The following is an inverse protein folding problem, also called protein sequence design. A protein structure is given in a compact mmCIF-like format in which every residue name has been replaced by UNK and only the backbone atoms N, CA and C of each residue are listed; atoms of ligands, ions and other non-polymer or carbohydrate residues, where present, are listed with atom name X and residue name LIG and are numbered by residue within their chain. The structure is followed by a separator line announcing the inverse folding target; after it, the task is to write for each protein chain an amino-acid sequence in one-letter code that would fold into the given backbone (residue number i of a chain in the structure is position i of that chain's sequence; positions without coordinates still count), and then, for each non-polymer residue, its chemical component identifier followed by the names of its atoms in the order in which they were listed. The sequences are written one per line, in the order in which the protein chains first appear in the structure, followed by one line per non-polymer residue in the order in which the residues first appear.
data_IF_735771660365
#
_entry.id   IF_735771660365
#
_cell.length_a   1.000
_cell.length_b   1.000
_cell.length_c   1.000
_cell.angle_alpha   90.00
_cell.angle_beta   90.00
_cell.angle_gamma   90.00
#
_symmetry.space_group_name_H-M   'P 1'
#
loop_
_entity.id
_entity.type
_entity.pdbx_description
1 polymer ?
#
# COMPACT_ATOMS: atom_id res chain seq x y z
N UNK A 1 5.75 10.14 11.45
CA UNK A 1 6.24 9.88 12.34
C UNK A 1 7.92 8.98 12.25
N UNK A 2 7.62 7.56 12.03
CA UNK A 2 8.68 6.67 11.97
C UNK A 2 9.26 6.59 10.38
N UNK A 3 9.08 7.17 9.64
CA UNK A 3 9.74 7.04 8.45
C UNK A 3 11.07 8.78 8.50
N UNK A 4 10.56 9.44 9.04
CA UNK A 4 11.10 10.62 9.41
C UNK A 4 11.82 10.42 10.13
N UNK A 5 12.22 9.95 11.55
CA UNK A 5 13.13 9.00 12.12
C UNK A 5 13.96 8.61 11.59
N UNK A 6 13.35 7.26 10.84
CA UNK A 6 14.21 6.29 10.30
C UNK A 6 15.15 7.09 9.09
N UNK A 7 14.68 7.77 8.86
CA UNK A 7 15.82 8.69 7.70
C UNK A 7 16.54 9.48 8.57
N UNK A 8 16.21 10.39 9.78
CA UNK A 8 17.11 10.89 10.75
C UNK A 8 18.36 10.00 11.26
N UNK A 9 18.00 8.79 11.50
CA UNK A 9 18.83 7.90 11.98
C UNK A 9 19.97 7.07 10.91
N UNK A 10 19.76 7.31 9.27
CA UNK A 10 20.55 7.52 8.28
C UNK A 10 21.41 8.76 7.96
N UNK A 11 21.41 9.72 8.86
CA UNK A 11 22.00 11.10 8.38
C UNK A 11 20.74 11.70 7.12
N UNK A 12 19.59 11.25 6.78
CA UNK A 12 18.91 12.23 5.67
C UNK A 12 17.50 12.81 6.33
N UNK A 13 18.04 13.81 5.96
CA UNK A 13 17.34 15.34 6.03
C UNK A 13 16.03 15.09 5.68
N UNK A 14 15.15 15.25 6.53
CA UNK A 14 13.32 15.41 6.25
C UNK A 14 12.55 16.39 6.28
N UNK A 15 11.40 16.98 5.54
CA UNK A 15 10.80 17.96 5.66
C UNK A 15 9.47 17.05 5.65
N UNK A 16 8.32 17.19 6.35
CA UNK A 16 7.00 16.82 6.52
C UNK A 16 6.08 17.72 6.13
N UNK A 17 5.56 17.68 4.64
CA UNK A 17 4.31 18.18 4.61
C UNK A 17 3.39 17.68 4.66
N UNK A 18 2.36 18.17 5.96
CA UNK A 18 1.02 17.85 5.75
C UNK A 18 0.21 18.47 4.96
N UNK A 19 -0.67 17.72 4.18
CA UNK A 19 -1.96 17.87 3.35
C UNK A 19 -3.26 17.78 3.77
N UNK A 20 -4.10 18.65 4.30
CA UNK A 20 -5.28 18.87 4.77
C UNK A 20 -6.20 18.56 3.34
N UNK A 21 -7.99 17.91 3.92
CA UNK A 21 -8.72 18.06 2.66
C UNK A 21 -8.97 18.81 1.63
N UNK A 22 -8.87 19.92 2.03
CA UNK A 22 -9.03 21.00 0.86
C UNK A 22 -8.13 22.11 0.61
N UNK A 23 -6.75 21.47 0.91
CA UNK A 23 -5.02 21.81 0.45
C UNK A 23 -4.85 21.35 -0.87
N UNK A 24 -4.07 22.10 -1.69
CA UNK A 24 -3.76 21.25 -3.16
C UNK A 24 -2.64 20.29 -2.84
N UNK A 25 -2.69 19.12 -3.69
CA UNK A 25 -1.39 18.24 -3.01
C UNK A 25 -0.63 18.50 -4.09
N UNK A 26 0.90 19.09 -3.11
CA UNK A 26 2.23 18.91 -4.15
C UNK A 26 2.44 18.01 -4.94
N UNK A 27 2.91 18.22 -6.12
CA UNK A 27 3.58 17.23 -6.99
C UNK A 27 4.71 16.98 -6.98
N UNK A 28 5.57 17.31 -6.51
CA UNK A 28 7.18 17.58 -6.68
C UNK A 28 7.73 17.07 -5.09
N UNK A 29 7.30 16.49 -4.22
CA UNK A 29 7.60 15.79 -3.52
C UNK A 29 8.54 14.45 -3.82
N UNK A 30 9.40 14.03 -3.02
CA UNK A 30 10.11 12.57 -2.83
C UNK A 30 9.42 11.14 -2.66
N UNK A 31 8.75 11.40 -1.96
CA UNK A 31 7.63 10.27 -1.43
C UNK A 31 6.67 10.94 -1.04
N UNK A 32 5.40 10.40 -1.14
CA UNK A 32 4.01 10.21 -0.66
C UNK A 32 3.62 9.10 0.29
N UNK A 33 2.79 9.49 1.83
CA UNK A 33 2.26 8.24 2.69
C UNK A 33 0.64 8.77 2.68
N UNK A 34 0.00 7.92 2.67
CA UNK A 34 -1.22 7.78 3.34
C UNK A 34 -1.44 7.28 4.18
N UNK A 35 -2.24 7.14 5.41
CA UNK A 35 -2.79 6.52 6.48
C UNK A 35 -4.30 5.87 6.40
N UNK A 36 -4.31 4.70 7.04
CA UNK A 36 -5.38 4.30 6.98
C UNK A 36 -6.43 5.38 7.62
N UNK A 37 -7.61 4.99 7.32
CA UNK A 37 -8.93 5.42 8.52
C UNK A 37 -9.93 4.92 7.83
N UNK A 38 -11.18 5.11 8.67
CA UNK A 38 -12.62 4.98 8.87
C UNK A 38 -13.55 5.26 7.57
N UNK A 39 -14.44 4.87 7.31
CA UNK A 39 -15.47 4.91 6.10
C UNK A 39 -15.35 6.12 5.63
N UNK A 40 -16.01 6.85 6.55
CA UNK A 40 -16.22 8.80 6.18
C UNK A 40 -14.97 9.15 5.73
N UNK A 41 -13.95 8.79 6.79
CA UNK A 41 -12.42 9.68 6.07
C UNK A 41 -11.83 9.03 5.20
N UNK A 42 -11.89 7.93 4.75
CA UNK A 42 -12.36 7.31 2.95
C UNK A 42 -12.64 8.02 1.82
N UNK A 43 -14.18 7.92 2.27
CA UNK A 43 -15.07 8.75 1.17
C UNK A 43 -14.25 10.24 0.71
N UNK A 44 -14.10 11.25 1.78
CA UNK A 44 -13.36 12.09 2.01
C UNK A 44 -12.20 12.34 0.70
N UNK A 45 -11.19 11.65 1.51
CA UNK A 45 -10.39 11.18 0.52
C UNK A 45 -10.49 10.90 -0.48
N UNK A 46 -10.92 9.62 -0.79
CA UNK A 46 -11.27 9.51 -2.20
C UNK A 46 -11.70 10.57 -3.05
N UNK A 47 -12.36 11.40 -2.37
CA UNK A 47 -13.11 12.89 -3.36
C UNK A 47 -12.26 13.83 -3.66
N UNK A 48 -11.14 14.01 -2.60
CA UNK A 48 -10.28 14.61 -2.77
C UNK A 48 -9.02 14.68 -3.71
N UNK A 49 -8.89 13.01 -3.90
CA UNK A 49 -7.51 12.70 -4.75
C UNK A 49 -8.20 12.62 -6.19
N UNK A 50 -9.86 12.66 -6.28
CA UNK A 50 -10.43 12.87 -7.83
C UNK A 50 -10.38 14.05 -8.06
N UNK A 51 -10.78 15.27 -7.59
CA UNK A 51 -10.49 16.75 -7.40
C UNK A 51 -9.38 17.15 -7.79
N UNK A 52 -8.52 16.71 -6.81
CA UNK A 52 -7.01 17.59 -7.31
C UNK A 52 -6.18 16.41 -7.79
N UNK A 53 -5.30 16.58 -8.79
CA UNK A 53 -4.43 15.58 -9.50
C UNK A 53 -3.11 16.22 -9.41
N UNK A 54 -2.44 16.31 -8.14
CA UNK A 54 -1.32 16.39 -7.80
C UNK A 54 -0.80 15.30 -7.23
N UNK A 55 -1.18 14.55 -7.09
CA UNK A 55 -0.62 12.98 -6.34
C UNK A 55 -0.61 12.22 -7.42
N UNK A 56 -1.39 12.08 -8.54
CA UNK A 56 -1.41 11.53 -10.10
C UNK A 56 -0.32 11.47 -10.88
N UNK A 57 -0.30 13.29 -10.88
CA UNK A 57 0.83 13.59 -11.40
C UNK A 57 2.79 13.34 -10.97
N UNK A 58 2.75 13.08 -9.35
CA UNK A 58 3.99 12.82 -9.16
C UNK A 58 3.76 11.31 -9.04
N UNK A 59 2.46 10.42 -9.22
CA UNK A 59 2.77 9.05 -9.59
C UNK A 59 3.72 9.01 -11.28
N UNK A 60 2.83 9.90 -11.94
CA UNK A 60 3.49 9.58 -13.47
C UNK A 60 5.04 10.51 -13.60
N UNK A 61 5.35 10.92 -13.08
CA UNK A 61 6.82 11.20 -12.66
C UNK A 61 7.62 10.69 -12.09
N UNK A 62 7.10 9.26 -11.22
CA UNK A 62 8.29 8.38 -10.54
C UNK A 62 7.93 8.46 -9.69
N UNK A 63 7.19 8.91 -8.24
CA UNK A 63 7.14 9.35 -7.15
C UNK A 63 6.85 8.22 -6.51
N UNK A 64 7.49 8.05 -5.79
CA UNK A 64 6.99 6.52 -4.61
C UNK A 64 5.70 6.72 -3.40
N UNK A 65 4.44 6.07 -3.58
CA UNK A 65 3.51 6.28 -3.05
C UNK A 65 3.82 5.07 -1.58
N UNK A 66 3.14 5.20 -0.45
CA UNK A 66 3.43 4.33 0.27
C UNK A 66 2.08 4.63 1.10
N UNK A 67 1.06 3.73 0.52
CA UNK A 67 -0.52 3.86 1.25
C UNK A 67 -0.68 2.59 1.75
N UNK A 68 -1.40 2.96 3.22
CA UNK A 68 -1.62 1.71 4.54
C UNK A 68 -2.95 1.38 5.12
N UNK A 69 -3.54 0.40 4.98
CA UNK A 69 -4.81 0.18 5.27
C UNK A 69 -5.88 0.76 4.15
N UNK A 70 -6.54 1.35 5.05
CA UNK A 70 -7.86 1.99 3.66
C UNK A 70 -6.85 3.13 2.62
N UNK A 71 -5.82 3.27 2.98
CA UNK A 71 -5.69 4.18 1.37
C UNK A 71 -4.97 3.56 0.81
N UNK A 72 -4.88 2.21 0.59
CA UNK A 72 -4.86 1.56 -0.33
C UNK A 72 -6.64 1.01 -1.21
N UNK A 73 -7.26 1.00 -0.68
CA UNK A 73 -8.38 1.01 -0.66
C UNK A 73 -9.24 2.22 -1.54
N UNK A 74 -8.94 3.31 -0.95
CA UNK A 74 -8.91 4.49 -1.97
C UNK A 74 -8.09 4.81 -3.31
N UNK A 75 -6.66 3.99 -3.19
CA UNK A 75 -5.71 4.24 -4.65
C UNK A 75 -6.15 3.67 -5.24
N UNK A 76 -7.66 2.52 -5.09
CA UNK A 76 -7.81 1.47 -5.91
C UNK A 76 -9.03 2.21 -6.84
N UNK A 77 -9.64 1.37 -7.87
CA UNK A 77 -10.69 1.97 -8.94
C UNK A 77 -11.52 1.57 -8.01
N UNK A 78 -11.80 1.11 -7.14
CA UNK A 78 -13.20 0.75 -6.28
C UNK A 78 -13.48 -0.13 -5.13
N UNK A 79 -13.84 0.28 -4.04
CA UNK A 79 -13.79 -0.82 -2.45
C UNK A 79 -15.61 -0.70 -2.10
N UNK A 80 -15.60 -2.04 -1.66
CA UNK A 80 -17.19 -2.33 -0.99
C UNK A 80 -16.55 -1.35 0.64
N UNK A 81 -17.70 -0.99 0.79
CA UNK A 81 -17.69 -0.04 2.09
C UNK A 81 -18.21 -1.08 3.37
N UNK A 82 -18.52 -0.71 4.28
CA UNK A 82 -19.47 -1.28 5.41
C UNK A 82 -20.77 -1.30 5.60
N UNK A 83 -20.86 -1.16 4.94
CA UNK A 83 -22.46 -0.99 4.27
C UNK A 83 -23.03 -2.04 3.23
N UNK A 84 -21.78 -2.49 2.65
CA UNK A 84 -21.60 -3.25 1.60
C UNK A 84 -22.39 -2.46 0.28
N UNK A 85 -21.61 -1.07 0.05
CA UNK A 85 -21.69 -0.75 -0.98
C UNK A 85 -20.42 -0.58 -1.46
N UNK A 86 -20.70 -0.23 -3.57
CA UNK A 86 -19.54 0.03 -4.09
C UNK A 86 -19.37 1.39 -4.26
N UNK A 87 -18.01 2.18 -3.46
CA UNK A 87 -17.73 2.99 -3.10
C UNK A 87 -16.39 3.02 -4.34
N UNK A 88 -16.24 4.59 -4.98
CA UNK A 88 -15.01 4.58 -6.27
C UNK A 88 -14.37 5.20 -5.42
N UNK A 89 -12.51 4.73 -6.19
CA UNK A 89 -11.38 4.77 -5.25
C UNK A 89 -11.17 5.92 -6.25
N UNK A 90 -9.77 6.37 -5.83
CA UNK A 90 -8.87 7.59 -7.14
C UNK A 90 -8.36 7.16 -8.09
N UNK A 91 -8.44 5.47 -8.60
CA UNK A 91 -8.29 4.84 -9.82
C UNK A 91 -6.68 5.09 -9.98
N UNK A 92 -5.93 4.89 -8.94
CA UNK A 92 -4.23 5.82 -9.05
C UNK A 92 -3.39 4.18 -8.66
N UNK A 93 -4.32 3.01 -8.94
CA UNK A 93 -3.38 1.72 -8.51
C UNK A 93 -4.31 0.69 -9.72
N UNK A 94 -4.19 -0.10 -9.80
CA UNK A 94 -5.15 -0.74 -11.06
C UNK A 94 -5.64 -2.34 -9.67
N UNK A 95 -6.62 -2.03 -8.60
CA UNK A 95 -7.08 -2.72 -7.56
C UNK A 95 -8.36 -2.86 -7.62
N UNK A 96 -8.93 -3.80 -7.01
CA UNK A 96 -10.44 -3.57 -6.51
C UNK A 96 -10.49 -4.37 -4.90
N UNK A 97 -11.21 -3.80 -3.88
CA UNK A 97 -11.34 -4.50 -2.67
C UNK A 97 -12.98 -4.90 -2.48
N UNK A 98 -13.05 -6.03 -2.19
CA UNK A 98 -13.87 -6.82 -1.91
C UNK A 98 -14.21 -6.82 -0.54
N UNK A 99 -15.44 -7.73 0.08
CA UNK A 99 -15.37 -8.39 1.41
C UNK A 99 -14.47 -9.78 1.43
N UNK A 100 -13.95 -10.05 2.31
CA UNK A 100 -13.09 -10.98 2.09
C UNK A 100 -14.29 -12.56 2.91
N UNK A 101 -15.43 -12.26 4.17
CA UNK A 101 -16.52 -12.75 4.95
C UNK A 101 -15.84 -12.84 6.16
N UNK A 102 -14.53 -13.48 6.73
CA UNK A 102 -13.99 -13.14 7.54
C UNK A 102 -12.76 -12.06 8.04
N UNK A 103 -12.75 -11.45 9.12
CA UNK A 103 -11.57 -10.67 9.54
C UNK A 103 -10.64 -11.45 9.73
N UNK A 104 -9.18 -11.23 8.65
CA UNK A 104 -8.07 -11.85 8.80
C UNK A 104 -7.42 -10.85 10.64
N UNK A 105 -6.91 -11.45 11.20
CA UNK A 105 -6.29 -10.90 12.29
C UNK A 105 -5.32 -12.16 12.65
N UNK A 106 -3.83 -11.42 13.19
CA UNK A 106 -2.80 -12.50 13.30
C UNK A 106 -1.34 -12.30 12.26
N UNK A 107 -0.17 -12.55 12.45
CA UNK A 107 0.58 -12.46 12.54
C UNK A 107 0.79 -12.89 10.68
N UNK A 108 1.52 -11.59 9.79
CA UNK A 108 2.06 -12.27 8.49
C UNK A 108 3.32 -12.67 7.88
N UNK A 109 3.46 -13.37 7.37
CA UNK A 109 5.28 -13.44 6.76
C UNK A 109 4.75 -13.45 5.39
N UNK A 110 5.69 -12.57 4.64
CA UNK A 110 5.68 -12.41 3.56
C UNK A 110 7.07 -12.58 2.75
N UNK A 111 6.98 -12.93 1.79
CA UNK A 111 8.44 -13.00 0.69
C UNK A 111 7.94 -12.03 -0.11
N UNK A 112 9.18 -11.19 0.10
CA UNK A 112 9.10 -9.89 -1.39
C UNK A 112 9.21 -10.46 -3.08
N UNK A 113 8.05 -9.91 -3.87
CA UNK A 113 7.99 -10.47 -4.88
C UNK A 113 8.87 -10.22 -6.04
N UNK A 114 10.51 -9.16 -5.83
CA UNK A 114 11.36 -8.48 -6.57
C UNK A 114 10.71 -8.40 -7.90
N UNK A 115 9.66 -7.97 -8.11
CA UNK A 115 8.93 -7.48 -9.21
C UNK A 115 9.14 -5.81 -9.51
N UNK A 116 8.84 -5.78 -10.88
CA UNK A 116 8.58 -3.89 -11.76
C UNK A 116 10.18 -3.36 -10.63
N UNK A 117 10.02 -2.31 -10.58
CA UNK A 117 10.87 -1.42 -9.27
C UNK A 117 11.79 -1.88 -8.20
N UNK A 118 11.40 -3.18 -7.84
CA UNK A 118 11.50 -3.76 -6.59
C UNK A 118 12.72 -5.37 -7.20
N UNK A 119 12.68 -5.27 -8.07
CA UNK A 119 13.43 -6.47 -9.12
C UNK A 119 15.32 -6.05 -8.47
N UNK A 120 15.26 -5.26 -8.74
CA UNK A 120 16.46 -4.53 -8.38
C UNK A 120 17.01 -4.10 -6.76
N UNK A 121 16.00 -4.03 -6.12
CA UNK A 121 16.20 -3.53 -4.21
C UNK A 121 17.29 -4.24 -3.67
N UNK A 122 18.02 -5.67 -4.17
CA UNK A 122 18.38 -6.65 -3.05
C UNK A 122 17.64 -7.07 -2.17
N UNK A 123 16.11 -6.69 -1.98
CA UNK A 123 15.23 -6.94 -0.76
C UNK A 123 15.08 -8.21 -0.89
N UNK A 124 15.83 -9.35 -0.22
CA UNK A 124 15.73 -10.96 0.13
C UNK A 124 15.10 -11.26 0.98
N UNK A 125 15.18 -10.76 2.48
CA UNK A 125 14.94 -10.70 3.72
C UNK A 125 13.10 -11.17 3.66
N UNK A 126 12.83 -12.23 4.99
CA UNK A 126 11.31 -12.25 4.73
C UNK A 126 10.72 -11.04 5.58
N UNK A 127 9.99 -10.22 4.67
CA UNK A 127 8.80 -9.26 5.45
C UNK A 127 7.54 -9.77 6.66
N UNK A 128 8.11 -9.03 8.06
CA UNK A 128 6.71 -9.89 8.56
C UNK A 128 6.52 -8.18 9.08
N UNK A 129 4.79 -8.69 9.49
CA UNK A 129 3.78 -7.74 10.39
C UNK A 129 2.76 -8.37 10.70
N UNK A 130 1.44 -7.79 11.11
CA UNK A 130 0.41 -8.11 11.45
C UNK A 130 -0.21 -7.66 10.86
N UNK A 131 -1.61 -8.31 10.42
CA UNK A 131 -2.66 -8.32 9.50
C UNK A 131 -4.06 -7.69 10.68
N UNK A 132 -4.80 -7.02 10.01
CA UNK A 132 -5.96 -6.72 10.50
C UNK A 132 -7.21 -6.18 9.98
N UNK A 133 -7.93 -6.99 8.84
CA UNK A 133 -8.57 -6.26 7.59
C UNK A 133 -9.50 -7.26 7.62
N UNK A 134 -10.48 -6.74 6.79
CA UNK A 134 -12.00 -7.30 6.23
C UNK A 134 -11.98 -7.26 4.72
N UNK A 135 -10.90 -6.74 4.06
CA UNK A 135 -11.35 -6.58 2.70
C UNK A 135 -10.08 -7.96 2.03
N UNK A 136 -10.66 -8.36 0.81
CA UNK A 136 -9.58 -8.34 0.13
C UNK A 136 -9.59 -7.97 -1.17
N UNK A 137 -8.00 -7.64 -1.49
CA UNK A 137 -7.43 -6.43 -2.50
C UNK A 137 -7.45 -7.95 -3.83
N UNK A 138 -7.63 -7.44 -4.99
CA UNK A 138 -7.59 -8.00 -6.18
C UNK A 138 -6.58 -7.20 -6.52
N UNK A 139 -5.86 -7.64 -7.42
CA UNK A 139 -4.88 -6.68 -8.45
C UNK A 139 -5.81 -7.28 -9.47
N UNK A 140 -5.45 -5.90 -10.39
CA UNK A 140 -5.55 -6.10 -12.04
C UNK A 140 -4.47 -6.33 -12.53
N UNK A 141 -4.42 -6.38 -13.99
CA UNK A 141 -3.69 -6.52 -14.95
C UNK A 141 -2.38 -5.41 -14.64
N UNK A 142 -2.53 -4.45 -14.49
CA UNK A 142 -1.19 -3.56 -14.28
C UNK A 142 -0.77 -3.10 -13.15
N UNK A 143 -1.42 -3.84 -11.67
CA UNK A 143 -0.75 -3.96 -10.16
C UNK A 143 -0.04 -5.19 -10.30
N UNK A 144 0.95 -5.08 -9.45
CA UNK A 144 2.12 -6.32 -9.26
C UNK A 144 1.70 -6.45 -7.99
N UNK A 145 2.23 -7.79 -7.52
CA UNK A 145 2.07 -7.81 -5.67
C UNK A 145 3.45 -7.81 -5.37
N UNK A 146 3.52 -6.71 -3.85
CA UNK A 146 4.58 -6.46 -3.48
C UNK A 146 5.39 -7.54 -2.61
N UNK A 147 4.71 -8.63 -2.21
CA UNK A 147 5.29 -9.72 -1.75
C UNK A 147 4.35 -10.93 -1.42
N UNK A 148 4.56 -12.12 -1.78
CA UNK A 148 4.38 -13.37 -1.48
C UNK A 148 4.03 -13.77 0.00
N UNK A 149 2.81 -14.02 0.25
CA UNK A 149 2.28 -14.33 1.49
C UNK A 149 2.86 -16.00 2.23
N UNK A 150 3.49 -16.16 2.73
CA UNK A 150 4.34 -17.25 3.32
C UNK A 150 3.18 -17.88 4.37
N UNK A 151 3.10 -16.96 5.51
CA UNK A 151 2.04 -17.29 6.67
C UNK A 151 1.17 -16.51 6.95
N UNK A 152 0.04 -16.86 7.43
CA UNK A 152 -1.25 -15.64 7.68
C UNK A 152 -2.05 -15.81 6.38
N UNK A 153 -2.69 -14.92 6.24
CA UNK A 153 -4.50 -14.74 5.36
C UNK A 153 -4.20 -14.05 4.34
N UNK A 154 -3.46 -12.90 4.25
CA UNK A 154 -3.63 -11.95 3.64
C UNK A 154 -4.38 -11.19 2.36
N UNK A 155 -4.42 -11.01 1.38
CA UNK A 155 -5.38 -10.91 0.61
C UNK A 155 -6.01 -12.14 -0.05
N UNK A 156 -6.40 -13.21 0.29
CA UNK A 156 -7.39 -14.57 -0.43
C UNK A 156 -8.80 -14.25 0.01
N UNK A 157 -9.15 -14.54 -1.13
CA UNK A 157 -10.29 -14.99 -1.53
C UNK A 157 -9.81 -16.65 -1.03
N UNK A 158 -11.39 -17.20 -0.21
CA UNK A 158 -11.36 -18.26 -0.26
C UNK A 158 -11.42 -19.26 -1.10
N UNK A 159 -10.86 -20.24 -2.00
CA UNK A 159 -10.60 -21.28 -3.09
C UNK A 159 -9.65 -20.12 -3.84
N UNK A 160 -9.65 -19.12 -4.42
CA UNK A 160 -8.39 -18.83 -5.25
C UNK A 160 -6.95 -18.83 -4.65
N UNK A 161 -6.31 -18.86 -5.61
CA UNK A 161 -4.89 -19.67 -5.36
C UNK A 161 -4.32 -18.25 -5.06
N UNK A 162 -3.26 -18.02 -3.80
CA UNK A 162 -2.20 -16.63 -4.05
C UNK A 162 -1.68 -16.51 -5.35
N UNK A 163 -1.65 -14.86 -5.64
CA UNK A 163 -1.37 -14.83 -6.92
C UNK A 163 -2.33 -14.99 -8.37
N UNK A 164 -3.11 -15.44 -8.16
CA UNK A 164 -4.12 -15.91 -9.46
C UNK A 164 -5.24 -14.77 -9.73
N UNK A 165 -4.77 -13.93 -9.53
CA UNK A 165 -5.90 -12.90 -9.89
C UNK A 165 -5.51 -12.36 -11.46
N UNK A 166 -6.63 -12.35 -12.14
CA UNK A 166 -6.21 -12.61 -13.74
C UNK A 166 -5.30 -11.65 -14.54
N UNK A 167 -4.83 -12.02 -15.71
CA UNK A 167 -4.21 -11.68 -16.48
C UNK A 167 -5.32 -10.58 -17.42
N UNK A 168 -5.29 -9.40 -17.26
CA UNK A 168 -6.00 -8.95 -18.81
C UNK A 168 -4.44 -8.27 -19.17
N UNK A 169 -4.32 -8.25 -20.36
CA UNK A 169 -3.77 -7.70 -21.42
C UNK A 169 -3.68 -5.80 -21.58
N UNK A 170 -3.32 -4.58 -21.13
CA UNK A 170 -3.31 -3.70 -21.89
C UNK A 170 -1.92 -2.98 -21.45
N UNK A 171 -0.95 -2.34 -22.32
CA UNK A 171 0.10 -1.11 -22.06
C UNK A 171 0.36 -0.89 -21.03
N UNK A 172 1.90 -1.29 -21.41
CA UNK A 172 3.24 -0.69 -20.21
C UNK A 172 3.28 0.91 -19.58
N UNK A 173 2.48 0.91 -18.18
CA UNK A 173 3.23 2.32 -17.67
C UNK A 173 3.74 1.15 -16.30
N UNK A 174 4.64 1.53 -15.68
CA UNK A 174 5.21 1.15 -14.67
C UNK A 174 5.02 1.73 -13.30
N UNK A 175 3.93 1.57 -12.63
CA UNK A 175 3.67 2.40 -11.40
C UNK A 175 4.50 1.80 -10.15
N UNK A 176 5.16 2.46 -9.83
CA UNK A 176 5.66 2.50 -8.88
C UNK A 176 5.18 2.16 -7.57
N UNK A 177 4.42 1.44 -6.81
CA UNK A 177 3.16 1.59 -5.50
C UNK A 177 3.95 0.66 -4.98
N UNK A 178 4.26 0.83 -3.91
CA UNK A 178 4.71 -0.47 -2.45
C UNK A 178 3.43 -0.28 -1.90
N UNK A 179 2.42 -1.40 -1.87
CA UNK A 179 1.31 -2.32 -1.11
C UNK A 179 2.09 -2.42 -0.27
N UNK A 180 1.94 -1.94 1.16
CA UNK A 180 2.31 -2.76 2.85
C UNK A 180 0.72 -2.59 3.16
N UNK A 181 0.06 -3.81 3.27
CA UNK A 181 -1.32 -3.78 3.93
C UNK A 181 -1.03 -4.53 5.31
N UNK A 182 -1.19 -3.92 6.18
CA UNK A 182 -0.84 -4.27 7.28
C UNK A 182 -0.11 -2.78 9.07
N UNK A 183 -0.95 -3.04 9.78
CA UNK A 183 -0.41 -1.96 11.21
C UNK A 183 1.23 -2.30 11.34
N UNK A 184 2.13 -1.29 10.87
CA UNK A 184 3.79 -0.81 11.01
C UNK A 184 4.59 -2.53 11.55
N UNK A 185 5.17 -2.67 10.70
CA UNK A 185 6.63 -4.03 10.63
C UNK A 185 6.82 -3.82 11.97
N UNK A 186 6.77 -4.64 12.77
CA UNK A 186 8.00 -4.56 14.05
C UNK A 186 9.10 -4.81 13.80
N UNK A 187 10.17 -3.77 13.40
CA UNK A 187 11.67 -4.18 12.81
C UNK A 187 12.69 -4.54 14.08
N UNK A 188 12.69 -5.81 14.52
CA UNK A 188 13.56 -6.50 14.97
C UNK A 188 14.95 -5.65 15.08
N UNK A 189 15.36 -5.08 15.93
CA UNK A 189 16.51 -4.85 16.51
C UNK A 189 17.78 -5.31 16.24
N UNK A 190 19.17 -5.28 16.02
CA UNK A 190 20.10 -5.87 15.48
C UNK A 190 20.86 -6.24 16.95
N UNK A 191 20.86 -8.23 16.87
CA UNK A 191 21.76 -8.11 18.14
C UNK A 191 22.82 -7.31 18.40
N UNK A 192 22.77 -6.80 19.06
CA UNK A 192 24.20 -6.10 20.19
C UNK A 192 24.98 -6.93 20.06
N UNK A 193 26.37 -7.03 19.51
CA UNK A 193 27.04 -7.92 19.18
C UNK A 193 28.01 -7.22 21.12
N UNK A 194 28.61 -8.63 21.71
CA UNK A 194 29.09 -8.08 22.85
C UNK A 194 30.43 -8.49 22.39
N UNK A 195 31.42 -7.71 22.50
CA UNK A 195 32.82 -7.71 21.89
C UNK A 195 33.34 -7.83 23.56
N UNK A 196 34.20 -9.29 23.60
CA UNK A 196 34.82 -9.69 24.47
C UNK A 196 36.56 -9.18 23.76
#
# INVERSE_FOLDING_TARGET
VVLAHRAELRGVPTQIIHVGITEAIPADLDIYTLGGGEDIAQTIASRHLHGDRGLSRAIEAGAPVLAICAALQVLGSWYTDAQGNQVSGADLLDVVTLPQGARAIGELVTRPANLGPLSDSGLTQLLTGFENHGGATLLGAEAQPFGLVLSGTGNGLPGVPPGTAGRSRRGNRSQQTGILQGDSPGLSSPPTGESH
#
